data_IF_851989695524
#
_entry.id   IF_851989695524
#
_cell.length_a   1.000
_cell.length_b   1.000
_cell.length_c   1.000
_cell.angle_alpha   90.00
_cell.angle_beta   90.00
_cell.angle_gamma   90.00
#
_symmetry.space_group_name_H-M   'P 1'
#
loop_
_entity.id
_entity.type
_entity.pdbx_description
1 polymer ?
#
# COMPACT_ATOMS: atom_id res chain seq x y z
N UNK A 1 6.01 4.03 2.99
CA UNK A 1 5.58 5.40 4.21
C UNK A 1 5.08 5.47 5.26
N UNK A 2 4.17 3.85 5.37
CA UNK A 2 3.17 4.08 6.14
C UNK A 2 3.10 3.33 7.35
N UNK A 3 4.59 2.57 7.52
CA UNK A 3 4.58 1.40 8.26
C UNK A 3 6.16 1.02 7.97
N UNK A 4 6.52 0.59 9.44
CA UNK A 4 8.13 -0.03 9.57
C UNK A 4 8.34 -1.48 8.58
N UNK A 5 8.93 -0.90 7.97
CA UNK A 5 9.34 -2.53 6.99
C UNK A 5 10.65 -2.36 6.71
N UNK A 6 11.14 -3.73 7.48
CA UNK A 6 12.57 -3.56 7.67
C UNK A 6 13.09 -5.22 6.59
N UNK A 7 13.20 -4.57 5.22
CA UNK A 7 13.38 -5.66 4.01
C UNK A 7 14.84 -6.41 4.46
N UNK A 8 15.89 -6.08 4.70
CA UNK A 8 17.15 -7.05 4.99
C UNK A 8 17.08 -7.29 6.20
N UNK A 9 16.54 -7.16 6.81
CA UNK A 9 16.81 -7.46 8.97
C UNK A 9 16.00 -8.83 8.73
N UNK A 10 14.31 -8.40 8.26
CA UNK A 10 13.67 -9.63 8.23
C UNK A 10 14.42 -10.73 6.73
N UNK A 11 15.55 -10.42 6.10
CA UNK A 11 15.81 -11.33 5.15
C UNK A 11 15.08 -11.92 3.98
N UNK A 12 14.29 -11.15 3.48
CA UNK A 12 13.23 -11.18 2.73
C UNK A 12 13.90 -10.85 1.21
N UNK A 13 13.69 -12.07 0.21
CA UNK A 13 14.62 -11.55 -1.03
C UNK A 13 13.94 -10.63 -2.05
N UNK A 14 12.77 -10.31 -2.27
CA UNK A 14 12.22 -9.36 -2.92
C UNK A 14 10.48 -8.73 -2.43
N UNK A 15 10.86 -7.64 -2.45
CA UNK A 15 9.61 -6.85 -2.25
C UNK A 15 9.39 -5.75 -3.49
N UNK A 16 8.09 -5.66 -3.66
CA UNK A 16 7.15 -5.00 -4.41
C UNK A 16 6.71 -3.54 -3.79
N UNK A 17 6.98 -2.63 -4.51
CA UNK A 17 5.93 -1.22 -3.63
C UNK A 17 5.51 -0.52 -4.65
N UNK A 18 4.53 0.20 -4.75
CA UNK A 18 3.74 1.06 -5.89
C UNK A 18 3.54 2.81 -4.91
N UNK A 19 3.96 3.32 -5.84
CA UNK A 19 4.09 4.66 -6.03
C UNK A 19 2.42 5.29 -4.78
N UNK A 20 1.52 4.32 -5.18
CA UNK A 20 0.15 5.43 -5.16
C UNK A 20 -0.23 5.45 -3.36
N UNK A 21 0.62 4.74 -2.69
CA UNK A 21 0.14 4.40 -1.27
C UNK A 21 0.89 5.53 -0.10
N UNK A 22 1.34 4.58 0.20
CA UNK A 22 2.50 5.71 1.44
C UNK A 22 3.67 6.74 0.78
N UNK A 23 3.70 5.83 -0.13
CA UNK A 23 4.53 7.28 -0.78
C UNK A 23 4.00 8.60 -1.52
N UNK A 24 2.24 8.39 -1.56
CA UNK A 24 1.83 10.07 -1.52
C UNK A 24 1.78 10.24 -2.86
N UNK A 25 1.85 9.85 -4.02
CA UNK A 25 2.32 9.69 -5.61
C UNK A 25 0.69 9.30 -6.52
N UNK A 26 0.49 9.21 -7.30
CA UNK A 26 -0.49 9.07 -8.66
C UNK A 26 0.15 7.37 -9.00
N UNK A 27 -0.31 6.73 -9.11
CA UNK A 27 0.07 4.97 -9.43
C UNK A 27 1.07 5.63 -11.03
N UNK A 28 1.50 4.43 -10.81
CA UNK A 28 2.63 4.34 -12.41
C UNK A 28 4.20 4.46 -11.77
N UNK A 29 4.52 3.97 -10.85
CA UNK A 29 6.03 3.56 -10.61
C UNK A 29 5.97 2.59 -9.68
N UNK A 30 6.65 1.42 -9.70
CA UNK A 30 7.16 0.30 -9.05
C UNK A 30 8.29 0.45 -8.75
N UNK A 31 8.74 0.29 -7.31
CA UNK A 31 10.14 0.07 -6.82
C UNK A 31 10.14 -1.64 -6.49
N UNK A 32 11.52 -2.19 -6.94
CA UNK A 32 11.89 -3.73 -6.48
C UNK A 32 12.98 -3.47 -5.68
N UNK A 33 12.72 -3.73 -4.45
CA UNK A 33 14.16 -3.92 -3.41
C UNK A 33 14.23 -5.69 -3.48
N UNK A 34 15.68 -5.90 -4.18
CA UNK A 34 16.12 -7.63 -4.53
C UNK A 34 17.35 -8.02 -4.19
N UNK A 35 17.15 -8.90 -3.28
CA UNK A 35 18.29 -9.41 -2.86
C UNK A 35 19.36 -10.53 -3.39
N UNK A 36 20.99 -9.97 -2.79
CA UNK A 36 21.68 -10.87 -4.41
C UNK A 36 21.33 -12.35 -4.17
N UNK A 37 20.83 -12.96 -3.35
CA UNK A 37 20.36 -14.56 -3.55
C UNK A 37 19.34 -14.36 -4.90
N UNK A 38 18.32 -13.48 -4.80
CA UNK A 38 17.20 -13.33 -5.93
C UNK A 38 17.66 -13.09 -7.23
N UNK A 39 18.74 -11.88 -7.26
CA UNK A 39 19.48 -11.48 -8.09
C UNK A 39 19.97 -13.14 -8.66
N UNK A 40 21.03 -13.60 -8.13
CA UNK A 40 21.39 -14.93 -8.56
C UNK A 40 20.20 -15.97 -8.98
N UNK A 41 19.42 -15.76 -8.21
CA UNK A 41 18.14 -16.73 -9.17
C UNK A 41 17.80 -16.86 -10.40
N UNK A 42 17.31 -15.39 -10.41
CA UNK A 42 16.88 -14.99 -11.56
C UNK A 42 17.99 -15.03 -12.85
N UNK A 43 19.08 -15.66 -13.03
CA UNK A 43 19.55 -16.08 -13.96
C UNK A 43 19.57 -16.85 -14.35
N UNK A 44 19.02 -17.80 -13.61
CA UNK A 44 18.76 -19.33 -14.24
C UNK A 44 17.15 -19.54 -14.33
N UNK A 45 16.43 -18.31 -14.12
CA UNK A 45 14.56 -18.28 -14.77
C UNK A 45 14.82 -18.13 -16.36
N UNK A 46 13.95 -19.23 -16.83
CA UNK A 46 13.36 -19.46 -18.04
C UNK A 46 11.86 -18.88 -18.87
N UNK A 47 11.88 -17.66 -18.02
CA UNK A 47 10.67 -17.00 -18.32
C UNK A 47 10.69 -16.06 -19.04
N UNK A 48 10.55 -15.53 -19.93
CA UNK A 48 10.79 -14.46 -21.28
C UNK A 48 10.13 -13.76 -19.80
N UNK A 49 10.87 -12.57 -19.67
CA UNK A 49 11.12 -11.10 -18.91
C UNK A 49 10.97 -9.89 -19.26
N UNK A 50 11.92 -9.89 -20.55
CA UNK A 50 12.32 -8.61 -21.61
C UNK A 50 12.12 -7.20 -20.06
N UNK A 51 11.22 -6.53 -20.78
CA UNK A 51 11.37 -5.34 -19.42
C UNK A 51 11.16 -5.38 -18.37
N UNK A 52 10.55 -6.14 -17.86
CA UNK A 52 10.94 -7.07 -16.29
C UNK A 52 11.81 -7.55 -15.97
N UNK A 53 13.56 -7.17 -16.88
CA UNK A 53 14.51 -7.82 -16.68
C UNK A 53 15.11 -6.93 -15.47
N UNK A 54 15.66 -7.36 -14.18
CA UNK A 54 16.18 -6.59 -13.29
C UNK A 54 17.66 -6.26 -13.80
N UNK A 55 18.34 -7.11 -14.39
CA UNK A 55 19.84 -7.22 -15.24
C UNK A 55 20.05 -5.98 -15.84
N UNK A 56 18.73 -5.30 -16.67
CA UNK A 56 19.26 -4.50 -17.63
C UNK A 56 19.09 -3.10 -17.31
N UNK A 57 17.65 -3.13 -15.95
CA UNK A 57 17.32 -2.15 -15.11
C UNK A 57 18.60 -1.91 -14.60
N UNK A 58 19.14 -2.72 -13.36
CA UNK A 58 20.41 -2.27 -12.72
C UNK A 58 22.06 -1.74 -13.47
N UNK A 59 21.93 -2.40 -14.65
CA UNK A 59 23.29 -2.11 -15.22
C UNK A 59 22.57 -0.44 -16.22
N UNK A 60 21.82 -0.37 -16.37
CA UNK A 60 21.38 1.04 -17.03
C UNK A 60 21.06 2.16 -15.48
N UNK A 61 20.79 2.11 -14.44
CA UNK A 61 20.83 2.87 -13.42
C UNK A 61 22.17 3.17 -12.66
N UNK A 62 23.17 2.57 -13.33
CA UNK A 62 23.94 2.93 -12.96
C UNK A 62 25.12 4.24 -13.32
N UNK A 63 24.33 4.28 -14.53
CA UNK A 63 24.63 5.54 -15.37
C UNK A 63 23.68 6.67 -15.34
N UNK A 64 22.47 6.63 -14.39
CA UNK A 64 21.30 7.54 -14.46
C UNK A 64 20.31 7.22 -15.20
N UNK A 65 20.57 6.17 -15.91
CA UNK A 65 19.64 6.03 -16.97
C UNK A 65 18.75 4.51 -16.88
N UNK A 66 17.40 4.42 -17.89
CA UNK A 66 16.54 3.51 -17.43
C UNK A 66 16.82 2.86 -19.42
N UNK A 67 16.11 1.25 -19.25
CA UNK A 67 16.35 0.94 -20.45
C UNK A 67 15.08 1.22 -21.08
N UNK A 68 14.28 1.92 -20.61
CA UNK A 68 13.15 2.37 -20.96
C UNK A 68 12.59 3.76 -20.89
N UNK A 69 11.42 4.29 -21.37
CA UNK A 69 11.40 6.13 -21.00
C UNK A 69 10.48 6.03 -19.82
N UNK A 70 11.75 6.43 -18.92
CA UNK A 70 10.87 6.56 -17.38
C UNK A 70 9.31 7.73 -17.22
N UNK A 71 8.70 7.25 -15.95
CA UNK A 71 7.85 8.28 -16.10
C UNK A 71 8.49 9.87 -15.02
N UNK A 72 9.02 10.37 -16.19
CA UNK A 72 10.20 11.93 -15.33
C UNK A 72 9.02 12.28 -14.49
N UNK A 73 7.57 13.03 -14.95
CA UNK A 73 6.62 13.72 -14.03
C UNK A 73 6.74 12.79 -12.46
N UNK A 74 6.52 11.33 -12.68
CA UNK A 74 6.44 11.03 -11.09
C UNK A 74 7.72 11.02 -10.98
N UNK A 75 8.79 10.79 -10.71
CA UNK A 75 9.93 11.43 -10.69
C UNK A 75 10.44 11.76 -9.98
N UNK A 76 10.53 13.39 -10.57
CA UNK A 76 10.01 14.75 -9.70
C UNK A 76 9.34 14.70 -8.87
N UNK A 77 7.81 14.20 -8.47
CA UNK A 77 6.89 14.29 -7.40
C UNK A 77 7.75 12.86 -6.42
N UNK A 78 8.20 11.79 -6.92
CA UNK A 78 9.15 11.07 -5.53
C UNK A 78 10.07 11.96 -4.83
N UNK A 79 10.83 12.75 -5.52
CA UNK A 79 11.78 13.22 -4.90
C UNK A 79 10.99 14.29 -4.25
N UNK A 80 10.18 14.92 -3.98
CA UNK A 80 9.49 15.61 -3.36
C UNK A 80 8.53 15.08 -2.08
N UNK A 81 8.21 14.09 -2.72
CA UNK A 81 7.61 12.88 -1.73
C UNK A 81 8.67 12.42 -0.59
N UNK A 82 9.78 12.17 -0.87
CA UNK A 82 10.89 11.95 -0.29
C UNK A 82 11.07 12.60 0.80
N UNK A 83 11.23 13.78 0.72
CA UNK A 83 11.82 14.87 1.22
C UNK A 83 10.59 15.39 2.16
N UNK A 84 9.10 15.28 1.70
CA UNK A 84 8.28 15.22 2.95
C UNK A 84 8.03 14.25 3.99
N UNK A 85 8.85 13.00 3.64
CA UNK A 85 8.60 11.73 4.32
C UNK A 85 9.88 11.87 5.40
N UNK A 86 10.83 12.05 4.78
CA UNK A 86 12.33 12.44 5.76
C UNK A 86 12.50 13.66 6.66
N UNK A 87 11.59 14.88 6.49
CA UNK A 87 11.01 16.11 7.16
C UNK A 87 10.54 15.47 8.28
N UNK A 88 9.69 14.66 7.73
CA UNK A 88 8.59 14.55 9.11
C UNK A 88 9.03 13.69 9.59
N UNK A 89 10.43 12.97 9.46
CA UNK A 89 10.74 11.52 10.01
C UNK A 89 9.60 10.38 10.20
N UNK A 90 10.20 9.15 9.61
CA UNK A 90 9.05 7.91 9.55
C UNK A 90 8.94 7.51 11.00
N UNK A 91 9.52 7.61 11.75
CA UNK A 91 8.64 7.21 13.15
C UNK A 91 8.00 7.80 13.37
N UNK A 92 7.50 9.28 13.16
CA UNK A 92 6.36 10.23 13.10
C UNK A 92 5.50 9.52 12.57
N UNK A 93 6.10 9.49 11.76
CA UNK A 93 4.90 9.03 10.20
C UNK A 93 3.94 7.68 10.76
N UNK A 94 5.01 6.68 10.84
CA UNK A 94 4.21 5.36 11.82
C UNK A 94 3.34 5.40 12.68
N UNK A 95 4.09 6.66 13.90
CA UNK A 95 3.00 6.71 15.05
C UNK A 95 1.74 7.52 14.64
N UNK A 96 1.76 8.59 13.54
CA UNK A 96 0.36 9.01 12.98
C UNK A 96 0.03 8.53 12.53
N UNK A 97 0.08 7.30 11.48
CA UNK A 97 -0.65 6.34 11.18
C UNK A 97 -1.55 5.56 11.66
N UNK A 98 -0.56 5.02 13.28
CA UNK A 98 -1.34 3.83 13.78
C UNK A 98 -2.56 4.68 14.57
N UNK A 99 -2.01 6.08 15.46
CA UNK A 99 -2.92 7.13 16.11
C UNK A 99 -4.84 7.19 15.09
N UNK A 100 -4.35 6.97 13.56
CA UNK A 100 -5.29 7.93 13.11
C UNK A 100 -6.19 6.33 13.04
N UNK A 101 -5.26 5.19 12.73
CA UNK A 101 -5.92 3.87 12.55
C UNK A 101 -6.83 3.31 13.70
N UNK A 102 -6.06 3.36 14.67
CA UNK A 102 -6.91 3.31 16.27
C UNK A 102 -8.26 4.22 16.38
N UNK A 103 -8.37 5.21 16.07
CA UNK A 103 -9.24 6.57 16.15
C UNK A 103 -10.17 5.34 14.79
N UNK A 104 -10.06 5.30 14.19
CA UNK A 104 -10.79 4.43 12.97
C UNK A 104 -11.73 3.52 13.90
N UNK A 105 -10.85 2.80 13.97
CA UNK A 105 -11.18 1.68 14.55
C UNK A 105 -12.26 1.16 15.98
N UNK A 106 -11.84 2.24 16.62
CA UNK A 106 -12.34 2.90 18.30
C UNK A 106 -14.16 3.65 17.38
N UNK A 107 -14.07 4.31 16.28
CA UNK A 107 -15.23 4.82 15.91
C UNK A 107 -16.32 3.48 14.80
N UNK A 108 -15.58 2.54 14.69
CA UNK A 108 -16.26 1.34 13.93
C UNK A 108 -16.78 0.65 15.36
N UNK A 109 -16.24 0.01 16.29
CA UNK A 109 -16.37 -0.47 17.80
C UNK A 109 -17.81 0.73 18.34
N UNK A 110 -17.40 1.69 18.29
CA UNK A 110 -18.86 2.40 19.14
C UNK A 110 -19.90 2.37 17.63
N UNK A 111 -19.95 2.24 16.67
CA UNK A 111 -20.98 2.00 16.14
C UNK A 111 -21.83 0.51 16.37
N UNK A 112 -20.51 0.05 16.98
CA UNK A 112 -21.18 -1.61 16.95
C UNK A 112 -21.41 -2.96 15.83
N UNK A 113 -19.71 -2.14 15.05
CA UNK A 113 -19.73 -2.86 14.18
C UNK A 113 -18.70 -3.68 14.06
N UNK A 114 -18.46 -4.79 13.31
CA UNK A 114 -17.10 -5.63 13.73
C UNK A 114 -15.78 -5.39 12.29
N UNK A 115 -14.91 -5.50 13.15
CA UNK A 115 -13.51 -5.22 12.39
C UNK A 115 -13.08 -6.90 11.51
N UNK A 116 -13.26 -6.59 10.10
CA UNK A 116 -12.49 -7.23 9.70
C UNK A 116 -11.36 -8.52 10.41
N UNK A 117 -10.24 -7.45 10.45
CA UNK A 117 -9.15 -8.67 11.27
C UNK A 117 -9.58 -8.91 12.54
N UNK A 118 -9.76 -9.97 13.15
CA UNK A 118 -9.96 -10.28 14.32
C UNK A 118 -8.72 -10.78 15.34
N UNK A 119 -7.51 -10.32 14.73
CA UNK A 119 -6.48 -10.64 15.92
C UNK A 119 -5.93 -9.28 16.05
N UNK A 120 -6.17 -9.19 17.36
CA UNK A 120 -4.92 -8.16 18.24
C UNK A 120 -3.57 -7.45 17.51
N UNK A 121 -3.41 -6.46 17.18
CA UNK A 121 -2.03 -6.54 17.22
C UNK A 121 -1.62 -7.02 15.31
N UNK A 122 -2.45 -7.56 14.47
CA UNK A 122 -2.61 -7.29 13.27
C UNK A 122 -3.31 -6.82 12.20
N UNK A 123 -3.89 -5.30 12.86
CA UNK A 123 -4.43 -4.49 12.28
C UNK A 123 -3.50 -3.35 11.02
N UNK A 124 -4.14 -3.61 10.18
CA UNK A 124 -3.34 -2.47 9.23
C UNK A 124 -3.32 -1.20 9.79
N UNK A 125 -2.23 -0.21 9.87
CA UNK A 125 -2.11 1.10 10.06
C UNK A 125 -2.70 1.57 8.89
N UNK A 126 -3.10 1.78 7.63
CA UNK A 126 -3.67 2.55 6.43
C UNK A 126 -4.92 1.73 6.12
N UNK A 127 -5.45 1.26 6.48
CA UNK A 127 -6.75 0.23 6.30
C UNK A 127 -7.53 -0.19 7.21
N UNK A 128 -8.74 0.22 7.12
CA UNK A 128 -9.88 -0.81 8.42
C UNK A 128 -11.06 -1.45 7.50
N UNK A 129 -11.07 -2.61 7.56
CA UNK A 129 -12.28 -3.49 7.06
C UNK A 129 -13.63 -3.87 7.90
N UNK A 130 -14.71 -3.01 7.48
CA UNK A 130 -15.78 -3.01 8.72
C UNK A 130 -16.82 -3.91 8.12
N UNK A 131 -17.28 -4.81 8.67
CA UNK A 131 -18.09 -6.31 8.25
C UNK A 131 -19.76 -5.63 8.94
N UNK A 132 -20.34 -5.63 7.89
CA UNK A 132 -21.91 -5.11 7.83
C UNK A 132 -22.83 -6.73 8.89
N UNK A 133 -23.64 -6.51 9.65
CA UNK A 133 -24.58 -7.20 10.32
C UNK A 133 -25.14 -8.51 9.04
N UNK A 134 -25.87 -9.69 9.24
CA UNK A 134 -26.73 -10.23 8.69
C UNK A 134 -27.61 -9.38 7.65
N UNK A 135 -27.72 -9.73 6.64
CA UNK A 135 -29.08 -9.11 5.69
C UNK A 135 -28.75 -7.97 5.74
N UNK A 136 -28.21 -7.03 5.75
CA UNK A 136 -27.28 -5.81 5.52
C UNK A 136 -26.06 -6.08 4.24
N UNK A 137 -26.55 -5.09 3.02
CA UNK A 137 -25.70 -5.13 2.06
C UNK A 137 -24.88 -3.47 2.30
N UNK A 138 -23.71 -4.17 2.20
CA UNK A 138 -22.20 -3.24 2.16
C UNK A 138 -22.07 -2.27 1.32
N UNK A 139 -22.75 -2.35 0.19
CA UNK A 139 -22.30 -1.25 -1.41
C UNK A 139 -23.88 -0.71 -1.18
N UNK A 140 -24.85 -0.94 -0.44
CA UNK A 140 -26.13 0.20 -0.16
C UNK A 140 -25.46 0.99 0.74
N UNK A 141 -25.12 0.48 1.70
CA UNK A 141 -24.86 1.01 2.74
C UNK A 141 -24.12 2.72 2.01
N UNK A 142 -22.55 1.91 1.42
CA UNK A 142 -21.55 3.10 0.45
C UNK A 142 -22.09 3.64 -0.11
N UNK A 143 -23.35 3.56 -1.22
CA UNK A 143 -24.03 4.41 -1.43
C UNK A 143 -24.81 5.58 -0.94
N UNK A 144 -25.34 5.43 -0.26
CA UNK A 144 -25.64 5.91 0.97
C UNK A 144 -25.16 6.94 1.43
N UNK A 145 -23.80 6.49 2.06
CA UNK A 145 -22.95 7.22 2.58
C UNK A 145 -22.35 8.62 1.62
N UNK A 146 -22.07 7.79 0.18
CA UNK A 146 -21.78 8.92 -1.17
C UNK A 146 -23.10 9.84 -1.85
N UNK A 147 -24.08 9.26 -1.04
CA UNK A 147 -25.47 10.44 -1.53
C UNK A 147 -25.19 11.47 -0.53
N UNK A 148 -25.23 11.30 1.13
CA UNK A 148 -25.61 11.85 1.73
C UNK A 148 -24.64 12.66 1.99
N UNK A 149 -23.04 12.35 2.16
CA UNK A 149 -21.57 13.20 2.85
C UNK A 149 -20.27 13.17 1.56
N UNK A 150 -21.04 12.88 0.40
CA UNK A 150 -19.88 12.84 -1.20
C UNK A 150 -18.18 12.32 -0.25
N UNK A 151 -18.63 11.20 0.09
CA UNK A 151 -18.01 10.19 0.93
C UNK A 151 -17.86 8.88 0.29
N UNK A 152 -16.36 8.77 -0.68
CA UNK A 152 -16.32 7.58 -0.85
C UNK A 152 -15.39 6.46 -0.33
N UNK A 153 -16.00 5.31 0.04
CA UNK A 153 -15.87 4.13 0.87
C UNK A 153 -14.79 3.00 -0.04
N UNK A 154 -14.29 2.04 0.06
CA UNK A 154 -14.03 0.77 -0.53
C UNK A 154 -14.90 -0.05 -0.65
N UNK A 155 -14.93 -0.27 -1.05
CA UNK A 155 -15.44 -1.99 -1.82
C UNK A 155 -15.08 -3.55 -1.17
N UNK A 156 -16.03 -4.57 -0.57
CA UNK A 156 -15.37 -5.77 -0.16
C UNK A 156 -14.43 -6.27 -1.60
N UNK A 157 -13.96 -7.32 -1.39
CA UNK A 157 -13.23 -7.68 -2.33
C UNK A 157 -13.54 -9.64 -2.95
N UNK A 158 -13.40 -9.96 -3.84
CA UNK A 158 -14.16 -11.10 -3.86
C UNK A 158 -15.06 -12.33 -3.21
N UNK A 159 -15.13 -12.88 -2.22
CA UNK A 159 -16.14 -13.28 -1.20
C UNK A 159 -16.56 -12.26 -0.51
N UNK A 160 -16.02 -11.08 -0.06
CA UNK A 160 -16.60 -10.25 0.95
C UNK A 160 -16.89 -9.24 0.12
N UNK A 161 -17.46 -8.69 -1.17
CA UNK A 161 -18.07 -8.28 -2.11
C UNK A 161 -19.42 -8.33 -1.35
N UNK A 162 -20.28 -7.22 -0.94
CA UNK A 162 -21.23 -6.52 -0.45
C UNK A 162 -21.68 -7.02 1.46
N UNK A 163 -20.06 -7.87 1.85
CA UNK A 163 -20.64 -8.48 3.08
C UNK A 163 -19.97 -7.25 3.93
N UNK A 164 -19.12 -6.34 3.18
CA UNK A 164 -17.83 -5.24 3.91
C UNK A 164 -17.56 -4.29 3.05
N UNK A 165 -16.80 -3.12 3.91
CA UNK A 165 -16.26 -1.75 2.82
C UNK A 165 -15.18 -1.42 3.56
N UNK A 166 -14.86 -0.87 3.29
CA UNK A 166 -13.17 -0.74 3.54
C UNK A 166 -13.34 1.03 3.86
N UNK A 167 -12.35 1.54 4.77
CA UNK A 167 -12.37 2.85 5.23
C UNK A 167 -10.61 2.95 5.35
N UNK A 168 -10.22 3.90 3.63
CA UNK A 168 -8.72 4.18 3.75
C UNK A 168 -8.44 5.33 5.05
N UNK A 169 -7.44 5.26 5.33
CA UNK A 169 -6.59 5.91 6.81
C UNK A 169 -5.12 6.75 6.39
N UNK A 170 -4.94 6.32 4.99
CA UNK A 170 -3.53 6.85 4.39
C UNK A 170 -3.12 7.67 4.71
#
# INVERSE_FOLDING_TARGET
GSVDYRHDEWGVDVTISGSQKGLMLPPGISFNAVSTKALEASKHASMGRAFWAWDEIIEMNKTGYWPYTPNTNLLYGLSESLDMLLEEGLDNIFARHERLAEACRAAVRAWGLEIQCVEDGRHSPVLTGVMMPEGVDADQVRKLIYENFNMSLGTGLGKLKGLMFRIGHL
#
